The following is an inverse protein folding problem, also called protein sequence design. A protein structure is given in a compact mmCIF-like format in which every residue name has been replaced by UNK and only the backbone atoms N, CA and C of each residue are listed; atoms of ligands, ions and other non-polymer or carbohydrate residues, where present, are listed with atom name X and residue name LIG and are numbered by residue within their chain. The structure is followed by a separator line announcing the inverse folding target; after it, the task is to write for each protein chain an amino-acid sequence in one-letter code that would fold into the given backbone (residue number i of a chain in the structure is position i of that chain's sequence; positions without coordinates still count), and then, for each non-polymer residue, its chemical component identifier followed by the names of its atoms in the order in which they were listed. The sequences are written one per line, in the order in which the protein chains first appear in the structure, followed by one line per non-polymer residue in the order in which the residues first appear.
data_IF_265151554674
#
_entry.id   IF_265151554674
#
_cell.length_a   1.000
_cell.length_b   1.000
_cell.length_c   1.000
_cell.angle_alpha   90.00
_cell.angle_beta   90.00
_cell.angle_gamma   90.00
#
_symmetry.space_group_name_H-M   'P 1'
#
loop_
_entity.id
_entity.type
_entity.pdbx_description
1 polymer ?
#
# COMPACT_ATOMS: atom_id res chain seq x y z
N UNK A 1 53.62 13.23 55.99
CA UNK A 1 53.31 14.42 54.81
C UNK A 1 52.48 13.45 53.88
N UNK A 2 50.63 13.13 53.69
CA UNK A 2 50.24 12.41 52.91
C UNK A 2 48.85 13.01 52.83
N UNK A 3 48.78 13.96 52.44
CA UNK A 3 47.11 14.71 51.94
C UNK A 3 47.09 14.96 50.14
N UNK A 4 47.67 13.82 49.62
CA UNK A 4 46.98 14.55 47.78
C UNK A 4 46.65 12.84 47.30
N UNK A 5 45.47 12.10 47.83
CA UNK A 5 45.06 11.55 47.48
C UNK A 5 43.49 11.15 47.47
N UNK A 6 43.05 12.26 47.80
CA UNK A 6 41.13 12.30 47.21
C UNK A 6 40.48 13.16 46.41
N UNK A 7 41.61 14.04 46.01
CA UNK A 7 41.21 14.63 44.48
C UNK A 7 41.26 13.92 43.31
N UNK A 8 41.93 13.36 43.29
CA UNK A 8 42.13 12.18 42.18
C UNK A 8 41.59 11.34 41.59
N UNK A 9 40.98 10.39 42.79
CA UNK A 9 39.60 9.65 42.56
C UNK A 9 38.07 10.55 42.14
N UNK A 10 37.84 11.41 42.33
CA UNK A 10 36.66 11.97 42.41
C UNK A 10 37.29 12.27 40.69
N UNK A 11 38.28 13.17 40.33
CA UNK A 11 38.29 13.30 38.90
C UNK A 11 38.20 12.43 38.42
N UNK A 12 38.60 11.34 38.36
CA UNK A 12 38.50 10.08 37.60
C UNK A 12 37.39 9.78 37.23
N UNK A 13 36.33 9.86 38.38
CA UNK A 13 35.12 9.11 38.72
C UNK A 13 34.57 10.05 37.92
N UNK A 14 34.38 11.81 37.78
CA UNK A 14 33.83 12.68 36.93
C UNK A 14 33.78 12.68 35.37
N UNK A 15 35.40 12.11 35.02
CA UNK A 15 35.52 12.09 33.46
C UNK A 15 34.95 10.62 32.88
N UNK A 16 34.88 9.43 33.84
CA UNK A 16 34.41 7.96 33.52
C UNK A 16 32.84 8.37 33.06
N UNK A 17 31.91 9.35 33.97
CA UNK A 17 30.24 10.07 33.78
C UNK A 17 30.28 10.44 32.53
N UNK A 18 31.14 11.65 32.36
CA UNK A 18 31.19 12.46 30.84
C UNK A 18 31.43 11.00 30.22
N UNK A 19 32.38 10.28 29.72
CA UNK A 19 32.72 9.27 28.60
C UNK A 19 31.01 8.47 28.70
N UNK A 20 30.83 8.25 29.85
CA UNK A 20 29.85 7.73 29.67
C UNK A 20 28.29 8.41 29.12
N UNK A 21 28.41 10.03 29.17
CA UNK A 21 27.29 10.69 28.82
C UNK A 21 27.20 10.52 27.53
N UNK A 22 28.91 11.55 27.35
CA UNK A 22 28.79 11.28 25.69
C UNK A 22 28.99 10.45 24.43
N UNK A 23 28.83 8.90 25.32
CA UNK A 23 28.64 7.38 24.75
C UNK A 23 27.08 7.46 24.39
N UNK A 24 26.32 7.40 25.75
CA UNK A 24 24.68 7.52 25.53
C UNK A 24 24.09 8.60 24.65
N UNK A 25 24.69 9.88 24.55
CA UNK A 25 24.31 10.84 23.78
C UNK A 25 24.45 10.66 22.43
N UNK A 26 25.66 9.90 21.67
CA UNK A 26 25.80 9.63 20.81
C UNK A 26 25.24 8.21 20.52
N UNK A 27 24.86 7.87 21.04
CA UNK A 27 24.02 6.32 20.37
C UNK A 27 22.68 6.97 20.05
N UNK A 28 22.43 7.98 20.53
CA UNK A 28 20.95 8.32 19.96
C UNK A 28 20.38 9.62 18.68
N UNK A 29 21.78 9.89 18.12
CA UNK A 29 21.82 11.15 17.40
C UNK A 29 22.73 10.82 16.15
N UNK A 30 23.78 9.42 16.07
CA UNK A 30 24.19 9.33 14.83
C UNK A 30 23.77 7.93 14.24
N UNK A 31 22.86 7.99 13.28
CA UNK A 31 22.18 6.96 12.73
C UNK A 31 20.99 7.49 12.24
N UNK A 32 20.63 8.23 11.66
CA UNK A 32 19.51 8.97 11.09
C UNK A 32 19.61 7.57 9.15
N UNK A 33 19.34 6.67 9.61
CA UNK A 33 19.23 5.27 8.61
C UNK A 33 18.15 5.99 8.17
N UNK A 34 18.06 6.65 7.56
CA UNK A 34 16.78 6.27 6.29
C UNK A 34 16.24 5.01 5.67
N UNK A 35 16.26 4.25 6.16
CA UNK A 35 15.86 3.18 6.05
C UNK A 35 14.22 3.25 5.53
N UNK A 36 14.34 3.39 4.40
CA UNK A 36 12.84 3.94 3.36
C UNK A 36 12.20 2.70 3.76
N UNK A 37 11.75 2.04 5.10
CA UNK A 37 10.79 1.06 5.09
C UNK A 37 9.91 1.31 3.87
N UNK A 38 10.29 0.73 2.81
CA UNK A 38 9.59 -0.34 1.85
C UNK A 38 8.52 -1.51 2.48
N UNK A 39 7.48 -0.62 1.97
CA UNK A 39 6.19 -1.76 2.27
C UNK A 39 6.34 -2.39 1.00
N UNK A 40 6.39 -3.68 1.14
CA UNK A 40 5.28 -4.61 -0.03
C UNK A 40 4.42 -4.70 0.15
N UNK A 41 3.41 -4.69 -1.15
CA UNK A 41 2.16 -4.67 -1.82
C UNK A 41 1.71 -6.11 -2.09
N UNK A 42 1.59 -7.47 -1.11
CA UNK A 42 1.23 -8.28 -2.09
C UNK A 42 0.09 -8.19 -2.75
N UNK A 43 0.00 -7.71 -4.03
CA UNK A 43 -1.25 -7.59 -4.52
C UNK A 43 -2.08 -9.29 -4.59
N UNK A 44 -1.24 -10.62 -4.81
CA UNK A 44 -1.83 -11.47 -4.88
C UNK A 44 -2.92 -12.13 -3.76
N UNK A 45 -2.66 -11.31 -2.19
CA UNK A 45 -3.21 -11.53 -0.97
C UNK A 45 -4.41 -10.30 -1.52
N UNK A 46 -4.30 -8.98 -2.09
CA UNK A 46 -5.80 -7.87 -2.14
C UNK A 46 -6.19 -8.64 -3.04
N UNK A 47 -6.04 -9.36 -3.69
CA UNK A 47 -7.37 -10.12 -4.93
C UNK A 47 -7.99 -11.30 -4.46
N UNK A 48 -7.32 -11.74 -3.53
CA UNK A 48 -8.15 -12.73 -2.78
C UNK A 48 -8.71 -12.18 -1.54
N UNK A 49 -8.24 -11.07 -0.91
CA UNK A 49 -9.35 -10.42 -0.16
C UNK A 49 -10.85 -10.04 -0.55
N UNK A 50 -10.37 -9.18 -1.96
CA UNK A 50 -11.89 -8.90 -3.09
C UNK A 50 -12.41 -10.17 -2.98
N UNK A 51 -11.86 -11.18 -3.97
CA UNK A 51 -12.60 -12.77 -4.12
C UNK A 51 -13.60 -13.16 -2.45
N UNK A 52 -12.95 -12.78 -1.74
CA UNK A 52 -13.69 -13.59 -0.47
C UNK A 52 -14.67 -12.28 0.00
N UNK A 53 -14.89 -11.09 -0.39
CA UNK A 53 -15.93 -10.40 -0.02
C UNK A 53 -17.28 -10.06 -1.08
N UNK A 54 -16.76 -10.98 -2.27
CA UNK A 54 -17.68 -10.78 -3.10
C UNK A 54 -18.98 -11.81 -3.13
N UNK A 55 -20.13 -12.03 -3.15
CA UNK A 55 -20.68 -13.00 -3.20
C UNK A 55 -20.35 -13.87 -4.52
N UNK A 56 -20.80 -15.37 -4.30
CA UNK A 56 -20.48 -16.71 -5.11
C UNK A 56 -20.99 -16.22 -6.41
N UNK A 57 -20.78 -16.14 -7.99
CA UNK A 57 -21.41 -15.81 -9.00
C UNK A 57 -21.75 -16.85 -9.72
N UNK A 58 -23.21 -16.80 -9.96
CA UNK A 58 -24.03 -17.34 -10.99
C UNK A 58 -23.77 -16.79 -12.07
N UNK A 59 -21.85 -16.95 -12.92
CA UNK A 59 -21.97 -16.20 -14.03
C UNK A 59 -22.32 -16.89 -15.01
N UNK A 60 -23.34 -16.83 -15.70
CA UNK A 60 -23.69 -17.50 -17.23
C UNK A 60 -22.31 -16.72 -18.25
N UNK A 61 -21.66 -17.41 -18.75
CA UNK A 61 -20.10 -16.86 -19.12
C UNK A 61 -20.74 -15.89 -20.96
N UNK A 62 -21.73 -15.16 -20.40
CA UNK A 62 -22.00 -14.56 -21.87
C UNK A 62 -20.70 -13.58 -22.40
N UNK A 63 -20.69 -12.72 -23.17
CA UNK A 63 -20.18 -12.36 -24.27
C UNK A 63 -19.01 -11.94 -23.50
N UNK A 64 -18.88 -11.07 -22.58
CA UNK A 64 -17.65 -9.88 -21.79
C UNK A 64 -16.43 -11.42 -21.02
N UNK A 65 -16.85 -11.68 -21.02
CA UNK A 65 -15.88 -13.01 -20.50
C UNK A 65 -14.65 -13.15 -21.08
N UNK A 66 -14.39 -12.89 -22.44
CA UNK A 66 -13.22 -12.93 -22.87
C UNK A 66 -12.60 -11.60 -22.97
N UNK A 67 -13.17 -10.46 -22.75
CA UNK A 67 -12.57 -9.18 -22.55
C UNK A 67 -12.01 -8.82 -21.44
N UNK A 68 -12.92 -9.44 -19.91
CA UNK A 68 -12.09 -9.69 -18.68
C UNK A 68 -10.88 -10.41 -18.70
N UNK A 69 -10.86 -12.10 -19.44
CA UNK A 69 -9.33 -12.73 -19.38
C UNK A 69 -8.59 -11.98 -20.15
N UNK A 70 -8.55 -11.31 -20.89
CA UNK A 70 -7.58 -10.94 -22.04
C UNK A 70 -6.67 -9.79 -20.73
N UNK A 71 -5.13 -10.52 -20.97
CA UNK A 71 -4.38 -9.42 -20.23
C UNK A 71 -4.14 -8.29 -20.60
N UNK A 72 -4.39 -7.90 -21.88
CA UNK A 72 -4.02 -6.25 -22.74
C UNK A 72 -5.18 -5.52 -21.67
N UNK A 73 -6.08 -6.00 -21.14
CA UNK A 73 -7.16 -4.94 -21.00
C UNK A 73 -7.10 -4.94 -19.45
N UNK A 74 -6.29 -5.71 -18.59
CA UNK A 74 -6.45 -5.85 -17.27
C UNK A 74 -6.55 -4.18 -16.48
N UNK A 75 -5.58 -3.41 -16.86
CA UNK A 75 -5.64 -2.08 -16.09
C UNK A 75 -6.38 -1.28 -16.43
N UNK A 76 -6.92 -1.48 -17.46
CA UNK A 76 -8.33 -0.63 -18.12
C UNK A 76 -9.18 -0.65 -17.38
N UNK A 77 -9.68 -2.39 -17.37
CA UNK A 77 -10.86 -2.78 -16.72
C UNK A 77 -10.96 -2.71 -15.44
N UNK A 78 -9.44 -2.61 -14.48
CA UNK A 78 -9.40 -2.23 -13.05
C UNK A 78 -9.84 -0.88 -13.23
N UNK A 79 -9.46 -0.07 -14.28
CA UNK A 79 -9.53 1.74 -13.75
C UNK A 79 -11.25 1.88 -14.01
N UNK A 80 -12.12 0.93 -14.67
CA UNK A 80 -13.66 1.29 -14.64
C UNK A 80 -14.00 -0.02 -13.53
N UNK A 81 -13.74 -0.60 -12.97
CA UNK A 81 -14.16 -1.03 -11.80
C UNK A 81 -13.68 -0.27 -10.68
N UNK A 82 -12.65 0.42 -10.75
CA UNK A 82 -12.25 1.30 -9.56
C UNK A 82 -13.10 2.84 -9.68
N UNK A 83 -13.68 3.17 -10.95
CA UNK A 83 -15.03 4.41 -11.26
C UNK A 83 -15.78 3.86 -10.90
N UNK A 84 -16.75 2.58 -11.35
CA UNK A 84 -17.86 2.05 -11.44
C UNK A 84 -18.46 1.85 -9.74
N UNK A 85 -17.48 1.38 -8.75
CA UNK A 85 -16.95 1.40 -7.67
C UNK A 85 -17.92 2.68 -7.01
N UNK A 86 -17.34 3.40 -7.15
CA UNK A 86 -18.41 4.57 -6.15
C UNK A 86 -19.47 5.15 -6.87
N UNK A 87 -19.89 4.89 -7.88
CA UNK A 87 -21.28 4.78 -8.82
C UNK A 87 -22.38 4.02 -8.12
N UNK A 88 -22.30 2.49 -8.29
CA UNK A 88 -22.67 1.95 -7.49
C UNK A 88 -23.22 0.75 -6.57
N UNK A 89 -22.36 1.32 -5.02
CA UNK A 89 -21.59 1.23 -4.08
C UNK A 89 -21.00 2.01 -3.28
N UNK A 90 -21.93 2.81 -3.29
CA UNK A 90 -21.59 4.71 -2.94
C UNK A 90 -20.97 4.33 -1.48
N UNK A 91 -21.94 3.58 -0.69
CA UNK A 91 -21.43 3.12 0.75
C UNK A 91 -20.24 1.83 0.86
N UNK A 92 -20.08 1.40 -0.32
CA UNK A 92 -18.79 0.67 -0.30
C UNK A 92 -18.79 -0.78 1.03
N UNK A 93 -19.96 -1.14 0.44
CA UNK A 93 -20.86 -1.89 1.32
C UNK A 93 -19.91 -3.72 1.59
N UNK A 94 -18.97 -3.44 0.68
CA UNK A 94 -17.92 -4.68 0.40
C UNK A 94 -17.15 -4.14 1.13
N UNK A 95 -16.33 -3.05 1.17
CA UNK A 95 -15.39 -2.75 1.74
C UNK A 95 -14.22 -3.22 0.65
N UNK A 96 -14.18 -2.86 -0.07
CA UNK A 96 -13.07 -3.11 -1.34
C UNK A 96 -12.72 -2.23 -2.34
N UNK A 97 -13.29 -0.66 -1.89
CA UNK A 97 -12.53 -0.02 -2.59
C UNK A 97 -11.29 0.64 -2.22
N UNK A 98 -10.77 0.44 -1.17
CA UNK A 98 -9.05 1.02 -0.91
C UNK A 98 -8.21 -0.30 -1.24
N UNK A 99 -8.87 -1.27 -1.72
CA UNK A 99 -8.26 -2.26 -2.05
C UNK A 99 -8.07 -2.47 -3.78
N UNK A 100 -8.98 -2.10 -4.14
CA UNK A 100 -9.17 -2.18 -5.61
C UNK A 100 -8.33 -0.72 -6.34
N UNK A 101 -7.91 0.13 -5.21
CA UNK A 101 -7.32 1.50 -5.71
C UNK A 101 -6.01 1.09 -5.09
N UNK A 102 -5.60 0.42 -4.47
CA UNK A 102 -4.28 -0.70 -4.19
C UNK A 102 -4.00 -1.50 -5.30
N UNK A 103 -4.74 -1.91 -6.08
CA UNK A 103 -4.46 -2.70 -7.13
C UNK A 103 -3.92 -2.29 -8.36
N UNK A 104 -4.03 -0.87 -8.58
CA UNK A 104 -3.54 -0.22 -9.66
C UNK A 104 -2.08 0.01 -9.63
N UNK A 105 -1.74 -0.33 -8.15
CA UNK A 105 0.00 -0.30 -8.22
C UNK A 105 0.26 -1.33 -9.03
N UNK A 106 -0.46 -2.53 -8.90
CA UNK A 106 0.16 -3.92 -9.31
C UNK A 106 0.24 -4.17 -10.48
N UNK A 107 -0.60 -3.49 -11.52
CA UNK A 107 -0.89 -3.85 -12.97
C UNK A 107 0.06 -2.20 -13.42
N UNK A 108 0.80 -2.84 -14.52
CA UNK A 108 1.78 -2.09 -15.22
C UNK A 108 0.46 -1.38 -16.27
N UNK A 109 1.89 0.11 -16.35
CA UNK A 109 1.09 0.91 -17.28
C UNK A 109 1.37 0.39 -19.03
N UNK A 110 0.28 0.37 -19.58
CA UNK A 110 0.67 -0.06 -21.05
C UNK A 110 -0.01 1.97 -21.90
N UNK A 111 1.21 2.03 -23.13
CA UNK A 111 1.14 3.33 -24.04
C UNK A 111 -0.62 3.07 -24.38
N UNK A 112 -1.23 2.06 -24.85
CA UNK A 112 -1.94 1.94 -25.11
C UNK A 112 -3.28 1.73 -24.41
N UNK A 113 -3.64 2.41 -23.23
CA UNK A 113 -4.77 1.66 -22.47
C UNK A 113 -5.53 2.93 -22.49
N UNK A 114 -5.05 4.22 -22.82
CA UNK A 114 -6.00 4.89 -23.40
C UNK A 114 -6.80 4.59 -24.75
N UNK A 115 -6.34 4.13 -25.38
CA UNK A 115 -7.73 4.00 -26.38
C UNK A 115 -8.43 2.34 -26.61
N UNK A 116 -8.49 2.15 -25.32
CA UNK A 116 -9.07 0.42 -24.92
C UNK A 116 -10.29 0.74 -24.31
N UNK A 117 -11.80 0.25 -24.71
CA UNK A 117 -12.84 0.12 -24.22
C UNK A 117 -12.63 -0.47 -22.93
N UNK A 118 -12.73 0.11 -21.78
CA UNK A 118 -12.90 -1.27 -20.52
C UNK A 118 -14.22 -1.59 -20.47
N UNK A 119 -14.39 -2.45 -19.41
CA UNK A 119 -15.75 -2.80 -19.45
C UNK A 119 -16.49 -2.29 -19.06
N UNK A 120 -17.83 -2.53 -19.24
CA UNK A 120 -19.32 -1.84 -18.78
C UNK A 120 -19.99 -2.45 -17.60
N UNK A 121 -20.51 -1.56 -16.76
CA UNK A 121 -20.99 -2.13 -15.46
C UNK A 121 -22.71 -1.21 -15.71
N UNK A 122 -23.34 -2.23 -15.65
CA UNK A 122 -24.84 -1.81 -15.39
C UNK A 122 -25.18 -1.28 -14.02
N UNK A 123 -24.99 -2.14 -13.34
CA UNK A 123 -25.86 -2.38 -11.76
C UNK A 123 -24.85 -2.56 -10.84
N UNK A 124 -25.52 -2.82 -9.78
CA UNK A 124 -24.58 -3.65 -8.46
C UNK A 124 -24.43 -4.99 -8.81
N UNK A 125 -25.10 -5.75 -9.30
CA UNK A 125 -25.02 -7.16 -9.43
C UNK A 125 -24.13 -7.53 -10.43
N UNK A 126 -24.69 -6.86 -11.51
CA UNK A 126 -23.71 -6.93 -12.88
C UNK A 126 -22.12 -6.55 -12.38
N UNK A 127 -21.64 -5.30 -11.37
CA UNK A 127 -20.72 -5.07 -10.78
C UNK A 127 -19.81 -6.31 -9.94
N UNK A 128 -20.82 -6.95 -9.13
CA UNK A 128 -19.73 -8.31 -8.54
C UNK A 128 -19.64 -9.19 -9.10
N UNK A 129 -20.59 -9.66 -9.80
CA UNK A 129 -20.54 -10.40 -11.16
C UNK A 129 -18.98 -10.13 -12.18
N UNK A 130 -18.95 -9.41 -12.70
CA UNK A 130 -18.10 -9.41 -13.46
C UNK A 130 -16.57 -9.00 -12.63
N UNK A 131 -16.80 -8.23 -11.68
CA UNK A 131 -15.06 -7.89 -10.68
C UNK A 131 -14.67 -9.28 -10.03
N UNK A 132 -15.47 -10.28 -9.39
CA UNK A 132 -14.92 -11.25 -9.20
C UNK A 132 -14.58 -12.68 -10.48
N UNK A 133 -15.35 -12.24 -11.16
CA UNK A 133 -14.34 -13.41 -12.56
C UNK A 133 -13.34 -12.39 -12.78
N UNK A 134 -13.33 -10.84 -13.26
CA UNK A 134 -12.36 -10.30 -13.45
C UNK A 134 -11.08 -10.90 -12.17
N UNK A 135 -11.07 -10.75 -11.33
CA UNK A 135 -10.40 -10.90 -10.39
C UNK A 135 -9.94 -12.66 -9.90
N UNK A 136 -10.71 -13.24 -10.18
CA UNK A 136 -10.53 -14.96 -10.28
C UNK A 136 -8.93 -15.04 -11.14
N UNK A 137 -9.48 -14.58 -12.65
CA UNK A 137 -8.59 -14.36 -13.66
C UNK A 137 -7.59 -13.35 -13.77
N UNK A 138 -7.35 -12.49 -12.69
CA UNK A 138 -6.13 -11.79 -12.23
C UNK A 138 -4.86 -12.28 -11.42
N UNK A 139 -4.53 -12.83 -12.85
CA UNK A 139 -3.36 -14.46 -12.93
C UNK A 139 -1.89 -13.13 -12.66
N UNK A 140 -0.27 -13.74 -12.24
CA UNK A 140 0.50 -13.64 -12.53
C UNK A 140 1.23 -12.11 -11.77
N UNK A 141 0.29 -11.64 -10.63
CA UNK A 141 0.38 -10.75 -9.94
C UNK A 141 1.60 -10.66 -9.41
N UNK A 142 3.08 -10.05 -8.94
CA UNK A 142 4.04 -9.67 -8.61
C UNK A 142 3.68 -8.87 -7.29
N UNK A 143 4.80 -9.01 -6.62
CA UNK A 143 4.81 -8.08 -5.12
C UNK A 143 5.40 -7.06 -5.63
N UNK A 144 4.92 -5.72 -5.19
CA UNK A 144 4.92 -4.41 -5.63
C UNK A 144 6.02 -3.77 -4.09
N UNK A 145 6.95 -3.00 -4.55
CA UNK A 145 7.54 -2.48 -3.45
C UNK A 145 7.03 -0.89 -3.47
N UNK A 146 6.24 -0.41 -2.55
CA UNK A 146 5.95 0.70 -2.28
C UNK A 146 6.67 1.58 -1.22
N UNK A 147 6.59 2.51 -1.55
CA UNK A 147 7.15 4.00 -0.70
C UNK A 147 6.12 4.47 0.19
N UNK A 148 6.48 4.30 1.55
CA UNK A 148 5.40 4.85 2.60
C UNK A 148 5.49 6.62 2.42
N UNK A 149 4.69 7.21 2.49
CA UNK A 149 4.69 8.61 2.62
C UNK A 149 5.92 8.94 3.62
N UNK A 150 6.44 10.26 3.63
CA UNK A 150 6.88 10.71 5.01
C UNK A 150 6.17 11.01 5.87
N UNK A 151 6.58 10.48 7.22
CA UNK A 151 5.72 10.54 8.38
C UNK A 151 5.51 12.48 8.85
N UNK A 152 4.43 12.73 8.97
CA UNK A 152 4.04 13.82 9.23
C UNK A 152 4.94 14.51 10.35
N UNK A 153 5.85 15.54 10.09
CA UNK A 153 6.75 15.97 10.69
C UNK A 153 5.52 16.85 11.72
N UNK A 154 5.79 16.45 13.07
CA UNK A 154 4.55 16.97 14.33
C UNK A 154 4.91 17.97 14.26
N UNK A 155 3.18 18.48 13.85
CA UNK A 155 2.80 19.90 13.36
C UNK A 155 2.16 20.08 11.71
N UNK A 156 2.05 19.30 11.02
CA UNK A 156 1.55 19.21 9.44
C UNK A 156 0.19 18.57 9.99
N UNK A 157 -1.15 18.86 9.66
CA UNK A 157 -2.14 18.39 10.27
C UNK A 157 -3.10 18.42 8.28
N UNK A 158 -2.64 17.96 7.51
CA UNK A 158 -3.24 17.73 6.31
C UNK A 158 -3.76 16.52 6.06
N UNK A 159 -5.18 16.30 6.15
CA UNK A 159 -5.62 15.17 5.78
C UNK A 159 -5.67 14.98 4.07
N UNK A 160 -4.97 14.56 3.53
CA UNK A 160 -4.58 14.39 2.14
C UNK A 160 -5.10 12.59 1.84
N UNK A 161 -6.33 12.83 2.16
CA UNK A 161 -6.78 11.89 2.03
C UNK A 161 -7.12 11.62 0.28
N UNK A 162 -6.63 11.10 -0.65
CA UNK A 162 -6.77 10.39 -1.89
C UNK A 162 -5.77 10.05 -2.30
N UNK A 163 -4.47 10.45 -2.30
CA UNK A 163 -3.26 10.03 -2.80
C UNK A 163 -3.17 8.21 -2.54
N UNK A 164 -3.20 7.27 -3.20
CA UNK A 164 -2.82 5.81 -3.14
C UNK A 164 -1.18 6.17 -4.11
N UNK A 165 -0.30 6.25 -2.89
CA UNK A 165 1.33 5.97 -3.49
C UNK A 165 1.38 5.32 -3.35
N UNK A 166 2.01 4.57 -4.65
CA UNK A 166 3.04 3.99 -5.20
C UNK A 166 4.63 4.21 -4.84
#
# INVERSE_FOLDING_TARGET
MVLASSTTSIHTMLLLLLMLFHLGLQASISGRDTHRLTRTLNCSSIVKEIIGKLPEPELKTDDEGPSLRNKSFRRVNLSKFVESQGEVDPEDRYVIKSNLQKLNCCLPTSANDSALPGVFIRDLDDFRKKLRFYMVHLNDLETVLTSRPPQPASGSVSPNRGTVEC
#
